data_IF_835185718415
#
_entry.id   IF_835185718415
#
_cell.length_a   1.000
_cell.length_b   1.000
_cell.length_c   1.000
_cell.angle_alpha   90.00
_cell.angle_beta   90.00
_cell.angle_gamma   90.00
#
_symmetry.space_group_name_H-M   'P 1'
#
loop_
_entity.id
_entity.type
_entity.pdbx_description
1 polymer ?
#
# COMPACT_ATOMS: atom_id res chain seq x y z
N UNK A 1 -24.72 -73.16 18.40
CA UNK A 1 -23.62 -73.98 19.60
C UNK A 1 -22.48 -74.82 18.71
N UNK A 2 -21.52 -74.57 19.20
CA UNK A 2 -20.44 -75.21 19.10
C UNK A 2 -19.73 -74.64 17.62
N UNK A 3 -18.61 -73.94 17.74
CA UNK A 3 -17.06 -73.92 18.21
C UNK A 3 -15.99 -74.43 16.64
N UNK A 4 -15.56 -73.51 16.51
CA UNK A 4 -13.58 -73.91 16.40
C UNK A 4 -13.83 -73.74 14.63
N UNK A 5 -13.61 -73.00 13.61
CA UNK A 5 -12.63 -72.96 12.54
C UNK A 5 -12.18 -71.50 12.02
N UNK A 6 -10.43 -71.77 11.97
CA UNK A 6 -9.42 -70.84 11.58
C UNK A 6 -8.92 -70.22 12.31
N UNK A 7 -7.81 -70.63 13.02
CA UNK A 7 -6.54 -70.13 12.28
C UNK A 7 -5.99 -68.53 12.81
N UNK A 8 -5.40 -67.89 13.12
CA UNK A 8 -3.90 -68.13 13.48
C UNK A 8 -3.72 -66.87 12.26
N UNK A 9 -3.13 -65.89 12.63
CA UNK A 9 -1.62 -65.21 12.66
C UNK A 9 -1.32 -64.05 13.35
N UNK A 10 -0.97 -63.67 14.09
CA UNK A 10 0.22 -62.75 14.11
C UNK A 10 -0.39 -61.15 13.73
N UNK A 11 0.05 -60.31 14.83
CA UNK A 11 1.13 -59.58 15.20
C UNK A 11 2.02 -59.41 14.44
N UNK A 12 1.40 -58.01 14.39
CA UNK A 12 2.68 -56.76 13.73
C UNK A 12 1.86 -55.48 14.07
N UNK A 13 2.25 -54.76 15.57
CA UNK A 13 2.33 -53.33 16.29
C UNK A 13 3.40 -52.90 14.70
N UNK A 14 3.00 -52.06 14.10
CA UNK A 14 3.92 -50.56 13.72
C UNK A 14 3.13 -49.26 13.81
N UNK A 15 3.81 -48.61 14.53
CA UNK A 15 3.73 -47.34 14.54
C UNK A 15 4.38 -46.26 13.76
N UNK A 16 3.21 -45.60 13.30
CA UNK A 16 3.90 -44.71 12.06
C UNK A 16 4.20 -43.90 12.85
N UNK A 17 5.69 -43.45 13.03
CA UNK A 17 6.00 -42.18 13.61
C UNK A 17 5.77 -41.30 12.44
N UNK A 18 5.77 -40.40 12.82
CA UNK A 18 5.95 -39.29 11.89
C UNK A 18 7.30 -38.77 11.25
N UNK A 19 7.41 -37.98 9.71
CA UNK A 19 8.45 -36.94 9.47
C UNK A 19 7.49 -36.63 8.30
N UNK A 20 7.14 -35.33 8.02
CA UNK A 20 7.11 -34.81 7.03
C UNK A 20 7.31 -33.35 7.48
N UNK A 21 7.87 -32.51 8.85
CA UNK A 21 8.15 -31.19 8.76
C UNK A 21 9.81 -30.93 8.30
N UNK A 22 9.60 -30.68 7.09
CA UNK A 22 10.44 -29.65 6.19
C UNK A 22 9.41 -29.02 4.89
N UNK A 23 8.50 -28.24 5.46
CA UNK A 23 8.70 -27.28 4.34
C UNK A 23 8.27 -25.66 4.89
N UNK A 24 9.13 -25.51 5.64
CA UNK A 24 9.00 -23.94 6.29
C UNK A 24 10.07 -22.92 5.76
N UNK A 25 9.43 -22.50 4.86
CA UNK A 25 10.47 -21.51 3.55
C UNK A 25 9.64 -21.41 2.33
N UNK A 26 8.52 -21.37 2.19
CA UNK A 26 7.88 -20.47 0.88
C UNK A 26 6.31 -20.51 1.23
N UNK A 27 5.68 -20.24 2.58
CA UNK A 27 4.13 -20.03 2.59
C UNK A 27 3.22 -18.35 2.41
N UNK A 28 3.67 -17.99 1.06
CA UNK A 28 2.52 -17.60 0.73
C UNK A 28 1.15 -17.65 0.69
N UNK A 29 0.23 -17.20 1.50
CA UNK A 29 -1.10 -16.90 2.10
C UNK A 29 -1.67 -17.13 0.67
N UNK A 30 -2.91 -18.20 0.38
CA UNK A 30 -3.52 -19.07 -0.45
C UNK A 30 -4.24 -17.78 -1.42
N UNK A 31 -4.86 -16.68 -0.57
CA UNK A 31 -5.43 -15.36 -1.04
C UNK A 31 -4.32 -14.47 -1.40
N UNK A 32 -3.18 -14.58 -1.41
CA UNK A 32 -2.00 -13.97 -2.06
C UNK A 32 -1.75 -14.61 -3.41
N UNK A 33 -1.97 -15.55 -3.92
CA UNK A 33 -1.50 -16.70 -5.06
C UNK A 33 -2.49 -16.49 -5.58
N UNK A 34 -3.90 -16.45 -5.57
CA UNK A 34 -4.54 -16.07 -5.79
C UNK A 34 -5.17 -14.66 -7.01
N UNK A 35 -4.57 -13.76 -5.98
CA UNK A 35 -4.73 -12.43 -6.71
C UNK A 35 -3.86 -11.96 -7.41
N UNK A 36 -2.18 -12.78 -6.66
CA UNK A 36 -1.09 -12.60 -8.11
C UNK A 36 -1.33 -12.99 -9.10
N UNK A 37 -2.02 -14.54 -9.34
CA UNK A 37 -2.45 -15.23 -11.14
C UNK A 37 -3.29 -14.12 -11.03
N UNK A 38 -4.47 -13.52 -10.79
CA UNK A 38 -5.56 -12.59 -11.46
C UNK A 38 -4.80 -11.71 -12.27
N UNK A 39 -3.65 -10.93 -11.14
CA UNK A 39 -3.16 -9.74 -11.63
C UNK A 39 -2.53 -10.49 -12.89
N UNK A 40 -1.80 -11.40 -13.04
CA UNK A 40 -0.57 -11.81 -13.52
C UNK A 40 -1.49 -12.16 -15.22
N UNK A 41 -2.27 -12.87 -14.98
CA UNK A 41 -3.39 -13.52 -16.02
C UNK A 41 -4.18 -12.14 -16.96
N UNK A 42 -4.60 -10.78 -16.37
CA UNK A 42 -5.09 -9.57 -16.57
C UNK A 42 -4.17 -8.56 -17.45
N UNK A 43 -2.59 -8.75 -16.23
CA UNK A 43 -1.81 -7.82 -17.61
C UNK A 43 -0.86 -8.34 -18.73
N UNK A 44 -0.60 -9.97 -18.66
CA UNK A 44 0.09 -10.46 -19.01
C UNK A 44 1.48 -10.45 -18.69
N UNK A 45 2.12 -9.59 -17.24
CA UNK A 45 3.35 -9.44 -16.38
C UNK A 45 3.21 -10.53 -15.33
N UNK A 46 4.43 -10.83 -14.77
CA UNK A 46 4.59 -11.29 -13.54
C UNK A 46 4.18 -10.42 -12.53
N UNK A 47 3.69 -11.05 -11.14
CA UNK A 47 3.57 -10.00 -9.97
C UNK A 47 4.00 -10.55 -9.01
N UNK A 48 4.55 -10.35 -8.12
CA UNK A 48 4.91 -11.35 -6.53
C UNK A 48 4.27 -10.00 -5.41
N UNK A 49 2.75 -10.95 -4.81
CA UNK A 49 2.10 -9.88 -3.54
C UNK A 49 2.63 -10.79 -2.34
N UNK A 50 3.23 -9.88 -1.44
CA UNK A 50 3.45 -10.31 -0.01
C UNK A 50 2.22 -9.13 0.85
N UNK A 51 1.68 -9.89 1.90
CA UNK A 51 1.20 -9.18 2.41
C UNK A 51 0.87 -9.48 4.32
N UNK A 52 2.00 -8.53 4.50
CA UNK A 52 1.93 -8.32 6.30
C UNK A 52 0.64 -7.86 6.67
N UNK A 53 -0.41 -8.18 6.86
CA UNK A 53 -1.65 -7.60 7.64
C UNK A 53 -2.07 -6.48 6.97
N UNK A 54 -1.84 -5.38 7.46
CA UNK A 54 -2.19 -4.15 6.66
C UNK A 54 -1.35 -3.46 5.35
N UNK A 55 0.19 -4.10 5.51
CA UNK A 55 0.95 -3.73 4.40
C UNK A 55 0.56 -4.59 3.45
N UNK A 56 0.74 -3.99 2.12
CA UNK A 56 0.75 -5.06 0.54
C UNK A 56 1.71 -4.32 0.07
N UNK A 57 2.46 -5.59 -0.52
CA UNK A 57 3.76 -4.76 -1.56
C UNK A 57 3.43 -5.80 -2.74
N UNK A 58 3.06 -5.74 -3.82
CA UNK A 58 3.32 -5.40 -5.07
C UNK A 58 4.37 -5.48 -5.93
N UNK A 59 4.83 -6.19 -6.57
CA UNK A 59 6.39 -6.20 -7.84
C UNK A 59 6.19 -6.36 -9.07
N UNK A 60 6.78 -5.79 -9.96
CA UNK A 60 6.80 -6.58 -11.85
C UNK A 60 7.48 -6.07 -12.30
N UNK A 61 8.08 -6.60 -13.06
CA UNK A 61 9.38 -5.91 -14.15
C UNK A 61 10.04 -4.81 -13.59
N UNK A 62 10.93 -4.60 -12.69
CA UNK A 62 11.14 -3.60 -11.88
C UNK A 62 10.84 -2.36 -11.27
N UNK A 63 9.60 -2.17 -11.21
CA UNK A 63 8.34 -2.18 -10.61
C UNK A 63 8.16 -2.27 -8.95
N UNK A 64 7.81 -1.71 -8.34
CA UNK A 64 7.18 -1.55 -6.71
C UNK A 64 6.25 -1.22 -6.16
N UNK A 65 5.28 -1.23 -5.73
CA UNK A 65 4.19 -0.93 -5.23
C UNK A 65 4.61 -1.20 -3.84
N UNK A 66 4.56 -0.55 -2.66
CA UNK A 66 3.94 -0.62 -1.35
C UNK A 66 2.80 0.43 -0.56
N UNK A 67 1.81 -0.36 -0.62
CA UNK A 67 0.51 0.19 0.24
C UNK A 67 0.92 -0.14 1.72
N UNK A 68 1.07 0.79 2.69
CA UNK A 68 1.01 0.64 4.11
C UNK A 68 -0.27 1.30 4.49
N UNK A 69 -1.10 0.73 5.19
CA UNK A 69 -2.17 1.23 5.98
C UNK A 69 -1.39 1.87 7.55
N UNK A 70 -2.08 2.55 7.99
CA UNK A 70 -1.27 3.18 8.94
C UNK A 70 -2.04 3.81 10.26
N UNK A 71 -2.14 2.79 11.16
CA UNK A 71 -2.87 3.06 11.90
C UNK A 71 -2.48 4.20 13.49
N UNK A 72 -1.43 4.85 12.75
CA UNK A 72 -0.32 5.46 13.77
C UNK A 72 -0.71 6.67 13.03
N UNK A 73 -1.13 7.05 12.25
CA UNK A 73 -0.99 8.17 11.44
C UNK A 73 0.50 9.21 11.64
N UNK A 74 1.46 8.02 11.06
CA UNK A 74 2.65 8.84 11.12
C UNK A 74 3.13 9.42 9.26
N UNK A 75 3.55 10.57 9.42
CA UNK A 75 4.13 10.65 8.06
C UNK A 75 5.36 9.99 7.71
N UNK A 76 5.11 10.25 6.05
CA UNK A 76 6.14 9.00 6.10
C UNK A 76 7.63 9.68 5.89
N UNK A 77 8.76 8.96 6.38
CA UNK A 77 9.96 9.65 7.07
C UNK A 77 11.01 10.06 5.30
N UNK A 78 10.19 9.13 4.76
CA UNK A 78 10.78 8.59 3.50
C UNK A 78 10.53 9.68 2.16
N UNK A 79 9.55 10.17 2.03
CA UNK A 79 8.96 11.46 1.25
C UNK A 79 10.10 12.34 1.43
N UNK A 80 10.12 13.14 0.36
CA UNK A 80 10.83 14.16 0.02
C UNK A 80 11.06 15.12 1.11
N UNK A 81 12.05 15.76 1.65
CA UNK A 81 11.88 16.43 3.09
C UNK A 81 11.60 18.00 2.51
N UNK A 82 11.84 18.93 1.18
CA UNK A 82 11.62 19.60 0.61
C UNK A 82 9.44 19.75 0.43
N UNK A 83 8.99 18.55 0.62
CA UNK A 83 7.48 18.72 0.79
C UNK A 83 7.12 18.96 1.93
N UNK A 84 6.23 19.98 2.26
CA UNK A 84 5.67 20.14 3.29
C UNK A 84 4.68 19.41 3.78
N UNK A 85 5.10 18.87 4.77
CA UNK A 85 4.28 17.70 6.16
C UNK A 85 2.72 18.26 5.65
N UNK A 86 1.73 17.35 5.08
CA UNK A 86 0.54 17.67 5.51
C UNK A 86 0.02 17.17 6.69
N UNK A 87 -0.35 18.57 7.85
CA UNK A 87 -0.67 18.01 9.52
C UNK A 87 -2.12 18.15 9.85
N UNK A 88 -3.09 18.16 8.84
CA UNK A 88 -4.26 17.88 8.24
C UNK A 88 -5.23 16.81 8.96
N UNK A 89 -6.05 15.92 9.75
CA UNK A 89 -6.40 14.78 10.06
C UNK A 89 -5.72 13.50 10.20
N UNK A 90 -6.54 12.55 10.06
CA UNK A 90 -5.49 11.43 10.43
C UNK A 90 -4.62 10.25 8.91
N UNK A 91 -3.80 10.48 9.00
CA UNK A 91 -2.81 9.44 7.92
C UNK A 91 -3.56 7.67 8.06
N UNK A 92 -3.64 7.58 7.02
CA UNK A 92 -4.93 6.32 6.77
C UNK A 92 -4.13 5.04 6.05
N UNK A 93 -3.54 5.75 4.74
CA UNK A 93 -2.34 4.99 3.91
C UNK A 93 -1.62 5.62 3.30
N UNK A 94 -0.19 5.52 3.35
CA UNK A 94 0.93 5.52 2.32
C UNK A 94 0.94 4.06 1.23
N UNK A 95 1.16 4.94 0.17
CA UNK A 95 1.29 4.10 -0.99
C UNK A 95 2.52 5.22 -1.45
N UNK A 96 3.51 3.59 -1.94
CA UNK A 96 4.83 4.19 -2.35
C UNK A 96 4.83 3.56 -4.05
N UNK A 97 5.26 4.22 -5.18
CA UNK A 97 5.99 3.46 -6.00
C UNK A 97 7.03 3.87 -6.49
N UNK A 98 8.15 2.85 -7.20
CA UNK A 98 9.40 2.87 -7.51
C UNK A 98 8.78 2.28 -8.82
N UNK A 99 9.84 3.19 -9.75
CA UNK A 99 9.16 3.04 -11.20
C UNK A 99 10.89 3.90 -11.61
N UNK A 100 11.19 2.78 -13.06
CA UNK A 100 12.52 3.42 -13.69
C UNK A 100 13.11 4.57 -14.02
N UNK A 101 11.71 5.01 -14.11
CA UNK A 101 11.25 6.82 -14.19
C UNK A 101 11.48 7.59 -13.19
N UNK A 102 11.46 7.27 -12.07
CA UNK A 102 11.20 7.87 -10.74
C UNK A 102 10.69 7.59 -9.37
N UNK A 103 10.05 7.87 -8.23
CA UNK A 103 9.31 7.71 -7.26
C UNK A 103 8.14 8.47 -6.80
N UNK A 104 7.30 7.55 -6.64
CA UNK A 104 6.14 8.63 -6.34
C UNK A 104 5.44 8.04 -4.81
N UNK A 105 4.78 8.77 -4.27
CA UNK A 105 3.80 8.90 -2.63
C UNK A 105 2.76 9.16 -3.05
N UNK A 106 1.95 8.92 -2.46
CA UNK A 106 0.43 8.89 -2.39
C UNK A 106 0.23 8.70 -1.04
N UNK A 107 0.16 10.09 -0.04
CA UNK A 107 -0.61 10.00 1.30
C UNK A 107 -2.53 10.01 1.55
N UNK A 108 -2.89 9.36 2.19
CA UNK A 108 -4.48 9.29 2.69
C UNK A 108 -4.64 9.94 3.42
N UNK A 109 -4.84 11.16 4.23
CA UNK A 109 -5.85 11.41 5.20
C UNK A 109 -7.25 11.24 5.60
N UNK A 110 -7.57 11.13 6.11
CA UNK A 110 -8.89 11.03 6.77
C UNK A 110 -9.48 12.21 8.04
N UNK A 111 -10.37 12.70 8.14
CA UNK A 111 -10.91 13.70 9.41
C UNK A 111 -10.28 14.99 9.11
N UNK A 112 -9.97 15.56 7.58
CA UNK A 112 -9.40 16.76 7.36
C UNK A 112 -10.50 17.70 6.67
N UNK A 113 -10.09 18.99 7.44
CA UNK A 113 -11.42 20.18 7.43
C UNK A 113 -11.24 20.58 6.02
N UNK A 114 -12.81 20.60 6.03
CA UNK A 114 -12.74 21.17 4.42
C UNK A 114 -11.47 22.48 3.77
N UNK A 115 -11.48 23.45 4.48
CA UNK A 115 -10.88 24.41 3.82
C UNK A 115 -9.69 24.76 3.81
N UNK A 116 -8.68 23.77 3.42
CA UNK A 116 -7.69 23.41 3.96
C UNK A 116 -6.73 23.72 2.34
N UNK A 117 -7.24 23.84 1.05
CA UNK A 117 -6.56 24.06 -0.34
C UNK A 117 -5.50 24.97 -0.11
N UNK A 118 -6.06 26.26 0.27
CA UNK A 118 -5.29 27.40 0.36
C UNK A 118 -4.27 27.40 1.38
N UNK A 119 -4.67 26.74 2.23
CA UNK A 119 -3.43 26.86 4.04
C UNK A 119 -2.06 26.20 2.73
N UNK A 120 -2.78 24.80 2.34
CA UNK A 120 -1.44 24.20 1.68
C UNK A 120 -0.67 25.25 0.70
N UNK A 121 -1.22 25.45 -0.33
CA UNK A 121 -0.86 26.22 -1.28
C UNK A 121 -0.10 27.64 -0.49
N UNK A 122 0.15 27.97 0.40
CA UNK A 122 0.90 29.05 1.15
C UNK A 122 2.04 27.85 1.23
N UNK A 123 1.75 27.19 1.98
CA UNK A 123 3.11 25.93 2.63
C UNK A 123 3.83 25.61 1.37
N UNK A 124 3.45 25.20 0.42
CA UNK A 124 3.99 25.27 -1.10
C UNK A 124 4.94 26.22 -1.46
N UNK A 125 4.44 27.61 -1.03
CA UNK A 125 4.84 28.45 -1.77
C UNK A 125 6.09 28.97 -0.81
N UNK A 126 5.82 28.34 0.48
CA UNK A 126 6.73 28.66 1.46
C UNK A 126 8.27 27.85 1.15
N UNK A 127 7.51 27.00 1.47
CA UNK A 127 8.85 25.63 0.53
C UNK A 127 9.26 25.82 -0.60
N UNK A 128 9.20 26.72 -1.16
CA UNK A 128 9.61 27.18 -2.88
C UNK A 128 9.36 26.62 -3.89
N UNK A 129 8.11 25.85 -3.74
CA UNK A 129 7.24 25.18 -5.08
C UNK A 129 6.62 26.93 -5.88
N UNK A 130 6.26 26.41 -6.89
CA UNK A 130 5.33 27.46 -7.84
C UNK A 130 4.06 26.77 -7.88
N UNK A 131 3.20 27.24 -7.68
CA UNK A 131 2.06 26.89 -7.95
C UNK A 131 1.70 26.51 -9.58
N UNK A 132 1.14 25.54 -9.61
CA UNK A 132 1.03 25.55 -11.01
C UNK A 132 -0.64 25.55 -11.76
N UNK A 133 -1.59 24.93 -10.19
CA UNK A 133 -3.23 25.55 -10.27
C UNK A 133 -3.55 24.96 -8.80
N UNK A 134 -4.48 25.88 -8.84
CA UNK A 134 -5.69 25.81 -7.18
C UNK A 134 -6.59 26.18 -7.94
N UNK A 135 -7.94 24.61 -7.62
CA UNK A 135 -8.88 24.62 -7.62
C UNK A 135 -9.99 25.14 -6.33
N UNK A 136 -10.82 25.27 -6.16
CA UNK A 136 -11.69 25.29 -5.42
C UNK A 136 -13.27 24.91 -5.52
N UNK A 137 -14.11 23.62 -5.50
CA UNK A 137 -14.95 23.01 -5.31
C UNK A 137 -16.39 23.51 -5.08
N UNK A 138 -16.15 24.31 -3.64
CA UNK A 138 -17.27 24.77 -3.45
C UNK A 138 -16.94 26.51 -2.63
N UNK A 139 -18.66 27.11 -3.06
CA UNK A 139 -18.13 28.47 -2.81
C UNK A 139 -17.82 29.20 -1.19
N UNK A 140 -18.19 27.88 -0.32
CA UNK A 140 -17.36 28.13 1.15
C UNK A 140 -16.36 27.31 0.98
N UNK A 141 -15.62 27.17 0.31
CA UNK A 141 -14.30 26.47 0.19
C UNK A 141 -14.21 25.03 0.93
N UNK A 142 -15.01 24.27 0.91
CA UNK A 142 -14.93 22.52 1.37
C UNK A 142 -14.42 22.21 -0.26
N UNK A 143 -13.04 21.84 0.01
CA UNK A 143 -12.77 21.09 -0.91
C UNK A 143 -12.66 21.71 -1.98
N UNK A 144 -11.29 21.02 -2.68
CA UNK A 144 -10.75 21.53 -4.25
C UNK A 144 -9.48 20.73 -4.58
N UNK A 145 -8.31 21.24 -4.99
CA UNK A 145 -6.99 20.53 -5.42
C UNK A 145 -6.33 22.37 -5.29
N UNK A 146 -4.77 21.72 -5.10
CA UNK A 146 -3.82 22.77 -5.06
C UNK A 146 -2.45 21.72 -5.79
N UNK A 147 -1.98 22.22 -6.64
CA UNK A 147 -0.27 21.80 -7.39
C UNK A 147 0.45 22.67 -7.75
N UNK A 148 1.56 21.84 -7.30
CA UNK A 148 2.92 22.62 -6.94
C UNK A 148 3.95 21.83 -7.97
N UNK A 149 5.06 22.74 -8.32
CA UNK A 149 6.23 22.10 -8.68
C UNK A 149 7.43 23.08 -8.24
N UNK A 150 8.88 22.28 -7.71
CA UNK A 150 10.03 22.24 -7.48
C UNK A 150 10.87 21.30 -8.09
N UNK A 151 11.84 21.44 -9.17
CA UNK A 151 13.13 20.97 -9.61
C UNK A 151 12.43 19.80 -10.07
N UNK A 152 12.78 18.71 -9.73
CA UNK A 152 12.16 17.60 -10.16
C UNK A 152 11.46 16.97 -9.39
N UNK A 153 10.46 17.48 -8.54
CA UNK A 153 9.76 17.82 -7.71
C UNK A 153 8.23 17.88 -8.10
N UNK A 154 6.73 17.22 -7.98
CA UNK A 154 5.97 17.77 -8.10
C UNK A 154 4.55 16.83 -7.02
N UNK A 155 4.22 17.89 -6.47
CA UNK A 155 3.10 18.16 -5.73
C UNK A 155 1.70 17.89 -6.33
N UNK A 156 0.53 17.39 -5.79
CA UNK A 156 -0.52 17.52 -6.09
C UNK A 156 -1.47 16.79 -4.45
N UNK A 157 -2.33 18.20 -3.92
CA UNK A 157 -3.51 17.89 -2.94
C UNK A 157 -4.77 17.58 -4.11
N UNK A 158 -5.56 17.12 -3.03
CA UNK A 158 -6.93 17.16 -3.62
C UNK A 158 -7.61 16.58 -1.90
N UNK A 159 -8.53 17.73 -1.80
CA UNK A 159 -9.64 17.41 -0.49
C UNK A 159 -10.57 17.76 -0.97
N UNK A 160 -11.88 17.28 0.22
CA UNK A 160 -12.97 16.85 0.32
C UNK A 160 -13.78 16.46 1.15
N UNK A 161 -15.03 16.43 1.31
CA UNK A 161 -16.15 15.21 1.90
C UNK A 161 -15.29 14.57 3.31
N UNK A 162 -14.12 15.18 4.35
CA UNK A 162 -13.22 14.78 5.23
C UNK A 162 -12.53 14.30 4.76
N UNK A 163 -11.99 14.28 3.84
CA UNK A 163 -10.41 13.29 3.59
C UNK A 163 -9.91 14.32 2.26
N UNK A 164 -8.74 13.75 2.46
CA UNK A 164 -7.86 14.13 1.51
C UNK A 164 -6.65 13.54 0.89
N UNK A 165 -5.87 13.64 -0.27
CA UNK A 165 -4.78 12.30 -0.75
C UNK A 165 -4.07 13.59 -1.59
N UNK A 166 -2.74 13.19 -0.86
CA UNK A 166 -1.08 14.25 -1.35
C UNK A 166 -0.56 12.91 -2.20
N UNK A 167 -0.67 13.61 -3.60
CA UNK A 167 0.05 12.72 -4.19
C UNK A 167 1.87 13.20 -4.38
N UNK A 168 3.29 13.31 -4.62
CA UNK A 168 3.79 13.34 -4.73
C UNK A 168 4.92 12.55 -5.68
N UNK A 169 5.53 13.17 -6.65
CA UNK A 169 6.00 12.44 -7.77
C UNK A 169 7.54 12.93 -7.72
N UNK A 170 8.70 12.18 -7.87
CA UNK A 170 10.10 12.77 -7.94
C UNK A 170 10.73 11.96 -9.76
N UNK A 171 10.61 12.91 -10.22
CA UNK A 171 11.31 12.61 -11.47
C UNK A 171 12.98 12.17 -11.00
N UNK A 172 13.23 11.74 -12.35
CA UNK A 172 14.78 10.89 -11.83
C UNK A 172 15.84 12.29 -12.31
#
# INVERSE_FOLDING_TARGET
MSKRFLLRLAGFSLAIIGTCGILSSCQKKVGEVLVEKAIEQSTGNKVDISSGGQNITIQSEGQKIEIQGSESGVWPNDLPGEVPRFAWGKIKAVTRAEMPDGKSWVVVCENVPGNIIKNYEVLLKNSGFKTVSTIITSSDGEGGSVSGEKDKLKVALMAGNGSASLSVVREP
#
